data_IF_763034024629
#
_entry.id   IF_763034024629
#
_cell.length_a   1.000
_cell.length_b   1.000
_cell.length_c   1.000
_cell.angle_alpha   90.00
_cell.angle_beta   90.00
_cell.angle_gamma   90.00
#
_symmetry.space_group_name_H-M   'P 1'
#
loop_
_entity.id
_entity.type
_entity.pdbx_description
1 polymer ?
#
# COMPACT_ATOMS: atom_id res chain seq x y z
N UNK A 1 2.12 -19.68 -22.04
CA UNK A 1 1.49 -18.95 -21.05
C UNK A 1 2.57 -17.34 -20.23
N UNK A 2 3.36 -16.66 -20.70
CA UNK A 2 3.85 -15.56 -20.61
C UNK A 2 2.86 -14.96 -19.51
N UNK A 3 3.40 -14.96 -18.59
CA UNK A 3 2.14 -14.38 -17.27
C UNK A 3 2.97 -13.08 -17.13
N UNK A 4 2.98 -11.72 -17.95
CA UNK A 4 3.26 -10.83 -17.33
C UNK A 4 3.60 -10.03 -16.54
N UNK A 5 4.80 -10.09 -15.78
CA UNK A 5 5.07 -9.34 -14.29
C UNK A 5 4.71 -7.71 -14.11
N UNK A 6 4.60 -7.13 -15.34
CA UNK A 6 3.76 -5.88 -15.14
C UNK A 6 2.79 -5.29 -15.49
N UNK A 7 2.02 -6.16 -15.50
CA UNK A 7 0.51 -5.73 -15.46
C UNK A 7 -0.12 -6.05 -14.00
N UNK A 8 0.84 -7.74 -13.87
CA UNK A 8 0.42 -7.90 -12.57
C UNK A 8 0.61 -6.82 -11.16
N UNK A 9 1.51 -6.43 -11.43
CA UNK A 9 2.39 -5.09 -10.58
C UNK A 9 1.38 -4.31 -10.58
N UNK A 10 0.51 -3.63 -11.43
CA UNK A 10 -0.15 -2.68 -11.86
C UNK A 10 -1.64 -2.92 -11.30
N UNK A 11 -1.78 -4.20 -11.35
CA UNK A 11 -3.43 -4.54 -10.82
C UNK A 11 -2.95 -4.68 -9.01
N UNK A 12 -1.71 -5.23 -8.68
CA UNK A 12 -1.83 -5.30 -7.25
C UNK A 12 -1.67 -3.68 -6.02
N UNK A 13 -0.93 -2.56 -7.21
CA UNK A 13 -1.06 -1.25 -7.03
C UNK A 13 -3.01 -0.96 -7.13
N UNK A 14 -3.44 -1.19 -8.18
CA UNK A 14 -4.92 -0.77 -7.95
C UNK A 14 -5.36 -1.33 -6.56
N UNK A 15 -5.24 -2.76 -6.55
CA UNK A 15 -5.95 -3.26 -5.49
C UNK A 15 -5.62 -2.51 -4.04
N UNK A 16 -4.71 -2.31 -3.71
CA UNK A 16 -4.44 -1.75 -2.41
C UNK A 16 -4.59 -0.54 -2.31
N UNK A 17 -5.08 0.27 -3.69
CA UNK A 17 -5.64 1.88 -3.17
C UNK A 17 -6.66 1.66 -3.07
N UNK A 18 -7.50 0.49 -3.98
CA UNK A 18 -8.80 0.20 -3.75
C UNK A 18 -9.16 -0.18 -2.06
N UNK A 19 -8.15 -1.16 -1.47
CA UNK A 19 -8.55 -1.08 -0.45
C UNK A 19 -8.46 0.14 0.63
N UNK A 20 -7.10 0.55 0.58
CA UNK A 20 -7.27 1.75 1.48
C UNK A 20 -8.24 2.88 1.41
N UNK A 21 -8.98 3.16 0.20
CA UNK A 21 -10.25 3.77 -0.03
C UNK A 21 -11.50 2.87 0.70
N UNK A 22 -11.59 1.86 0.89
CA UNK A 22 -12.70 1.01 1.44
C UNK A 22 -12.38 1.29 3.19
N UNK A 23 -11.36 1.20 3.51
CA UNK A 23 -10.70 1.63 5.05
C UNK A 23 -10.90 3.06 5.18
N UNK A 24 -10.34 3.95 4.03
CA UNK A 24 -10.28 5.43 4.44
C UNK A 24 -11.23 6.29 5.72
N UNK A 25 -12.50 5.94 5.55
CA UNK A 25 -13.42 6.35 6.82
C UNK A 25 -12.92 6.09 8.09
N UNK A 26 -12.83 4.82 8.05
CA UNK A 26 -12.46 4.08 9.58
C UNK A 26 -10.91 4.89 10.17
N UNK A 27 -10.41 4.85 9.23
CA UNK A 27 -8.94 4.93 9.39
C UNK A 27 -8.88 6.58 9.74
N UNK A 28 -9.72 7.49 9.35
CA UNK A 28 -10.03 9.35 9.77
C UNK A 28 -10.76 9.16 11.14
N UNK A 29 -11.57 8.72 11.67
CA UNK A 29 -12.54 8.16 13.01
C UNK A 29 -11.03 8.05 14.39
N UNK A 30 -10.18 6.85 13.97
CA UNK A 30 -9.44 6.14 14.73
C UNK A 30 -8.69 7.20 15.26
N UNK A 31 -8.48 7.77 16.35
CA UNK A 31 -7.74 8.49 17.19
C UNK A 31 -6.39 7.95 17.32
N UNK A 32 -6.31 6.44 17.69
CA UNK A 32 -5.31 5.56 17.77
C UNK A 32 -4.63 5.26 16.98
N UNK A 33 -2.79 6.14 16.63
CA UNK A 33 -2.10 5.71 15.97
C UNK A 33 -1.62 4.01 15.70
N UNK A 34 -2.08 3.36 16.62
CA UNK A 34 -0.92 1.88 16.29
C UNK A 34 -2.62 1.19 15.88
N UNK A 35 -3.67 1.39 16.59
CA UNK A 35 -5.12 0.74 15.55
C UNK A 35 -5.24 1.22 14.19
N UNK A 36 -4.98 2.34 13.21
CA UNK A 36 -4.63 2.66 12.36
C UNK A 36 -3.92 1.57 11.72
N UNK A 37 -2.90 1.90 12.14
CA UNK A 37 -1.48 0.98 11.51
C UNK A 37 -1.96 -0.88 11.18
N UNK A 38 -2.51 -1.00 12.56
CA UNK A 38 -2.94 -2.27 12.18
C UNK A 38 -4.14 -2.72 11.25
N UNK A 39 -4.94 -1.55 10.92
CA UNK A 39 -6.13 -1.80 9.97
C UNK A 39 -5.59 -1.72 8.73
N UNK A 40 -4.68 -0.79 8.63
CA UNK A 40 -3.57 -0.84 7.31
C UNK A 40 -3.00 -2.18 6.98
N UNK A 41 -2.27 -2.60 8.28
CA UNK A 41 -1.54 -3.78 8.19
C UNK A 41 -2.52 -4.94 7.52
N UNK A 42 -3.47 -5.20 7.84
CA UNK A 42 -4.59 -6.19 7.82
C UNK A 42 -4.96 -5.99 6.29
N UNK A 43 -5.32 -5.19 5.76
CA UNK A 43 -6.05 -4.62 4.43
C UNK A 43 -5.38 -4.16 3.25
N UNK A 44 -4.24 -4.14 3.29
CA UNK A 44 -3.04 -2.97 2.18
C UNK A 44 -2.11 -4.00 1.99
N UNK A 45 -1.59 -4.36 3.19
CA UNK A 45 -0.43 -5.11 2.97
C UNK A 45 -1.04 -6.65 2.17
N UNK A 46 -2.07 -6.93 2.51
CA UNK A 46 -2.32 -8.14 1.71
C UNK A 46 -2.33 -8.14 0.32
N UNK A 47 -3.34 -6.77 -0.06
CA UNK A 47 -3.25 -6.78 -1.84
C UNK A 47 -1.89 -6.03 -2.09
N UNK A 48 -1.15 -5.96 -1.67
CA UNK A 48 0.19 -5.83 -2.12
C UNK A 48 1.24 -6.84 -2.17
N UNK A 49 1.00 -7.60 -1.31
CA UNK A 49 1.76 -8.98 -1.01
C UNK A 49 0.93 -10.41 -1.72
N UNK A 50 -0.37 -9.74 -2.36
CA UNK A 50 -1.18 -10.94 -3.28
C UNK A 50 0.11 -11.69 -4.13
N UNK A 51 -0.15 -13.17 -4.21
CA UNK A 51 0.99 -13.68 -4.79
C UNK A 51 2.12 -13.90 -4.92
N UNK A 52 2.69 -12.89 -3.99
CA UNK A 52 4.06 -13.08 -3.67
C UNK A 52 4.76 -14.90 -3.52
N UNK A 53 3.91 -15.72 -2.91
CA UNK A 53 4.09 -16.51 -2.36
C UNK A 53 4.46 -17.66 -3.91
N UNK A 54 3.70 -17.07 -5.19
CA UNK A 54 4.14 -17.90 -6.18
C UNK A 54 5.01 -17.52 -7.36
N UNK A 55 5.01 -16.46 -7.13
CA UNK A 55 5.98 -15.09 -8.02
C UNK A 55 7.42 -14.54 -7.32
N UNK A 56 7.92 -15.14 -7.54
CA UNK A 56 9.50 -13.88 -7.56
C UNK A 56 9.46 -13.04 -8.26
N UNK A 57 8.98 -12.09 -7.06
CA UNK A 57 9.25 -10.48 -7.60
C UNK A 57 10.79 -10.22 -7.79
N UNK A 58 10.91 -9.29 -9.02
CA UNK A 58 12.57 -8.93 -9.21
C UNK A 58 12.55 -7.69 -8.02
N UNK A 59 13.88 -6.95 -7.57
CA UNK A 59 14.24 -6.17 -6.83
C UNK A 59 13.63 -4.74 -7.53
N UNK A 60 13.60 -4.45 -8.47
CA UNK A 60 13.03 -3.34 -9.18
C UNK A 60 10.86 -3.52 -9.03
N UNK A 61 10.31 -4.35 -9.12
CA UNK A 61 9.45 -4.41 -8.98
C UNK A 61 8.53 -4.39 -7.06
N UNK A 62 9.78 -4.43 -6.29
CA UNK A 62 9.70 -4.98 -4.98
C UNK A 62 9.52 -3.32 -4.26
N UNK A 63 10.64 -2.91 -4.93
CA UNK A 63 10.89 -1.34 -4.64
C UNK A 63 9.64 -0.24 -5.38
N UNK A 64 8.96 -0.96 -6.20
CA UNK A 64 7.60 -0.39 -7.03
C UNK A 64 6.57 -0.57 -6.01
N UNK A 65 6.41 -1.73 -5.63
CA UNK A 65 5.15 -1.94 -4.19
C UNK A 65 5.42 -0.98 -2.92
N UNK A 66 6.48 -1.12 -2.64
CA UNK A 66 7.16 0.01 -1.72
C UNK A 66 6.96 1.22 -1.63
N UNK A 67 7.62 1.56 -3.35
CA UNK A 67 7.08 3.22 -3.13
C UNK A 67 5.57 3.59 -2.89
N UNK A 68 4.58 2.57 -3.42
CA UNK A 68 2.75 2.74 -3.37
C UNK A 68 2.82 2.52 -2.01
N UNK A 69 3.16 1.50 -0.99
CA UNK A 69 3.16 1.79 0.12
C UNK A 69 2.88 2.75 1.03
N UNK A 70 4.37 3.54 1.03
CA UNK A 70 4.91 4.86 1.34
C UNK A 70 3.90 5.61 0.91
N UNK A 71 3.53 5.55 -0.32
CA UNK A 71 2.45 6.70 -0.88
C UNK A 71 1.13 6.98 -0.23
N UNK A 72 0.72 5.39 0.09
CA UNK A 72 -0.56 5.04 1.09
C UNK A 72 -0.26 5.94 1.88
N UNK A 73 0.53 4.68 3.03
CA UNK A 73 0.98 5.83 4.66
C UNK A 73 1.41 7.31 4.94
N UNK A 74 1.68 7.82 3.97
CA UNK A 74 1.68 9.47 3.77
C UNK A 74 0.60 9.96 3.38
N UNK A 75 -0.63 9.41 2.55
CA UNK A 75 -2.03 9.73 2.45
C UNK A 75 -2.63 9.89 4.05
N UNK A 76 -2.17 8.64 4.68
CA UNK A 76 -2.84 7.96 6.29
C UNK A 76 -2.61 8.89 6.91
N UNK A 77 -1.55 9.58 7.38
CA UNK A 77 -0.72 10.16 7.93
C UNK A 77 -1.13 11.69 8.26
N UNK A 78 -1.20 11.77 6.55
CA UNK A 78 -1.79 13.32 6.55
C UNK A 78 -0.54 14.30 6.08
N UNK A 79 0.63 13.49 6.12
CA UNK A 79 1.60 14.23 5.73
C UNK A 79 1.34 15.11 4.38
N UNK A 80 1.03 16.36 4.30
CA UNK A 80 1.16 17.45 3.63
C UNK A 80 2.54 17.25 3.46
N UNK A 81 3.20 18.22 2.10
CA UNK A 81 4.52 18.41 1.51
C UNK A 81 5.40 19.19 2.66
N UNK A 82 5.05 20.17 3.59
CA UNK A 82 5.47 20.82 4.46
C UNK A 82 6.26 20.97 5.79
N UNK A 83 6.84 19.75 5.76
CA UNK A 83 7.25 19.48 7.14
C UNK A 83 8.39 18.65 6.94
N UNK A 84 9.30 18.93 5.82
CA UNK A 84 11.01 18.70 5.18
C UNK A 84 11.50 19.86 5.03
N UNK A 85 11.47 20.77 5.86
CA UNK A 85 12.51 21.66 5.34
C UNK A 85 12.38 22.85 6.70
N UNK A 86 13.17 22.15 7.59
CA UNK A 86 13.68 22.44 9.43
C UNK A 86 15.44 21.80 9.11
#
# INVERSE_FOLDING_TARGET
MTNDLKPEIIRRKRAAWAAYNTIKPAVSEIKNQKLRAELFNSSVIPALCYRSETWTLTKAMEAQLKTTQAWIERHMVGYTLRRQRC
#
